data_IF_632398411394
#
_entry.id   IF_632398411394
#
_cell.length_a   1.000
_cell.length_b   1.000
_cell.length_c   1.000
_cell.angle_alpha   90.00
_cell.angle_beta   90.00
_cell.angle_gamma   90.00
#
_symmetry.space_group_name_H-M   'P 1'
#
loop_
_entity.id
_entity.type
_entity.pdbx_description
1 polymer ?
#
# COMPACT_ATOMS: atom_id res chain seq x y z
N UNK A 1 -16.92 57.68 3.50
CA UNK A 1 -16.91 57.47 4.52
C UNK A 1 -17.69 55.62 5.04
N UNK A 2 -19.08 56.35 4.35
CA UNK A 2 -20.20 54.86 4.50
C UNK A 2 -19.60 53.68 3.50
N UNK A 3 -18.99 53.57 2.44
CA UNK A 3 -18.65 52.72 1.31
C UNK A 3 -17.49 51.82 2.55
N UNK A 4 -16.52 52.65 2.87
CA UNK A 4 -15.50 51.94 3.67
C UNK A 4 -15.57 51.17 4.69
N UNK A 5 -16.25 50.93 5.48
CA UNK A 5 -17.73 50.47 6.63
C UNK A 5 -18.10 49.11 6.38
N UNK A 6 -18.87 49.39 4.75
CA UNK A 6 -19.64 47.91 4.16
C UNK A 6 -18.28 47.11 3.68
N UNK A 7 -17.27 47.82 3.36
CA UNK A 7 -15.75 46.48 2.70
C UNK A 7 -15.22 45.86 4.33
N UNK A 8 -14.58 46.40 4.96
CA UNK A 8 -14.34 45.65 6.18
C UNK A 8 -15.14 45.26 7.01
N UNK A 9 -16.50 45.03 6.83
CA UNK A 9 -17.87 44.41 7.29
C UNK A 9 -17.61 42.86 6.51
N UNK A 10 -17.43 42.73 5.29
CA UNK A 10 -17.71 41.88 4.69
C UNK A 10 -16.35 40.92 4.40
N UNK A 11 -15.11 41.87 4.65
CA UNK A 11 -13.89 41.23 5.11
C UNK A 11 -13.49 40.50 6.33
N UNK A 12 -14.40 40.69 7.01
CA UNK A 12 -14.35 40.68 8.28
C UNK A 12 -15.55 38.85 8.22
N UNK A 13 -16.51 38.98 7.79
CA UNK A 13 -16.97 37.84 7.53
C UNK A 13 -16.43 36.65 6.48
N UNK A 14 -15.24 37.05 5.84
CA UNK A 14 -14.50 35.69 5.01
C UNK A 14 -13.56 35.64 5.49
N UNK A 15 -13.31 36.01 6.75
CA UNK A 15 -12.26 35.47 7.92
C UNK A 15 -13.07 34.45 8.48
N UNK A 16 -13.91 34.63 9.17
CA UNK A 16 -14.64 33.45 9.62
C UNK A 16 -15.08 31.99 8.85
N UNK A 17 -14.50 31.80 7.41
CA UNK A 17 -15.01 30.87 6.94
C UNK A 17 -13.04 30.32 7.05
N UNK A 18 -12.60 30.08 7.91
CA UNK A 18 -11.36 29.63 7.86
C UNK A 18 -11.58 28.20 8.08
N UNK A 19 -11.62 27.35 6.81
CA UNK A 19 -11.93 25.80 6.73
C UNK A 19 -10.34 25.05 7.48
N UNK A 20 -10.57 24.99 8.56
CA UNK A 20 -9.18 24.06 9.17
C UNK A 20 -9.21 22.59 9.14
N UNK A 21 -8.40 22.13 8.77
CA UNK A 21 -8.90 20.92 8.03
C UNK A 21 -8.42 19.67 9.61
N UNK A 22 -9.37 19.61 10.13
CA UNK A 22 -9.11 18.89 11.27
C UNK A 22 -8.86 17.02 11.35
N UNK A 23 -7.95 16.79 12.17
CA UNK A 23 -7.82 15.22 12.15
C UNK A 23 -8.68 15.28 12.79
N UNK A 24 -9.14 14.16 12.52
CA UNK A 24 -10.12 12.92 13.44
C UNK A 24 -9.85 11.93 14.00
N UNK A 25 -10.33 11.91 15.13
CA UNK A 25 -10.28 11.01 16.50
C UNK A 25 -12.07 10.67 16.82
N UNK A 26 -12.16 9.05 16.61
CA UNK A 26 -12.85 8.56 17.18
C UNK A 26 -12.78 7.05 17.25
N UNK A 27 -13.36 6.41 18.24
CA UNK A 27 -13.23 4.97 18.08
C UNK A 27 -13.12 3.94 17.19
N UNK A 28 -14.30 4.54 16.26
CA UNK A 28 -13.77 3.83 14.78
C UNK A 28 -12.73 3.75 13.91
N UNK A 29 -12.29 5.33 14.41
CA UNK A 29 -11.28 4.93 13.64
C UNK A 29 -9.82 4.66 14.52
N UNK A 30 -9.96 4.38 15.42
CA UNK A 30 -8.85 4.01 16.57
C UNK A 30 -9.30 2.52 16.62
N UNK A 31 -9.77 1.82 15.70
CA UNK A 31 -10.37 0.23 16.06
C UNK A 31 -8.81 0.12 14.50
N UNK A 32 -9.55 0.38 13.37
CA UNK A 32 -9.30 0.66 11.93
C UNK A 32 -7.82 1.21 11.70
N UNK A 33 -6.79 1.44 12.77
CA UNK A 33 -5.29 2.20 12.52
C UNK A 33 -5.06 1.24 13.78
N UNK A 34 -5.49 0.61 14.36
CA UNK A 34 -4.83 -0.48 15.25
C UNK A 34 -4.08 -1.51 14.74
N UNK A 35 -3.08 -2.17 14.80
CA UNK A 35 -2.31 -3.07 13.66
C UNK A 35 -2.45 -4.71 13.65
N UNK A 36 -4.13 -4.65 13.57
CA UNK A 36 -4.66 -6.39 14.09
C UNK A 36 -3.99 -7.27 12.79
N UNK A 37 -3.23 -6.59 11.86
CA UNK A 37 -3.41 -7.46 10.71
C UNK A 37 -1.71 -8.22 10.81
N UNK A 38 -0.93 -7.90 11.79
CA UNK A 38 0.01 -8.19 11.82
C UNK A 38 0.02 -9.78 12.88
N UNK A 39 0.91 -10.60 12.30
CA UNK A 39 1.19 -11.62 13.24
C UNK A 39 1.26 -11.86 14.13
N UNK A 40 0.40 -12.65 15.02
CA UNK A 40 0.56 -12.39 16.64
C UNK A 40 1.72 -13.00 17.27
N UNK A 41 2.69 -13.74 16.34
CA UNK A 41 3.74 -14.54 17.13
C UNK A 41 4.71 -14.55 16.15
N UNK A 42 6.29 -14.19 16.65
CA UNK A 42 7.58 -13.79 16.05
C UNK A 42 8.07 -15.44 15.26
N UNK A 43 8.38 -15.38 14.23
CA UNK A 43 9.10 -16.79 13.36
C UNK A 43 10.30 -16.49 13.65
N UNK A 44 10.55 -17.69 14.09
CA UNK A 44 12.11 -17.83 14.63
C UNK A 44 12.80 -18.76 13.27
N UNK A 45 13.30 -18.20 12.39
CA UNK A 45 13.87 -18.35 10.90
C UNK A 45 15.33 -19.54 11.81
N UNK A 46 15.49 -19.09 12.88
CA UNK A 46 17.11 -20.15 13.60
C UNK A 46 16.89 -21.22 13.56
N UNK A 47 15.40 -21.98 13.45
CA UNK A 47 15.28 -23.47 13.39
C UNK A 47 14.99 -23.70 12.01
N UNK A 48 15.07 -23.28 10.93
CA UNK A 48 15.45 -23.64 9.91
C UNK A 48 17.10 -24.28 9.69
N UNK A 49 16.79 -25.72 9.42
CA UNK A 49 18.15 -26.16 9.00
C UNK A 49 18.96 -25.53 7.63
N UNK A 50 19.58 -24.69 7.64
CA UNK A 50 20.48 -24.55 5.99
C UNK A 50 21.71 -25.07 6.25
N UNK A 51 21.61 -26.18 4.99
CA UNK A 51 22.94 -26.98 4.75
C UNK A 51 23.96 -26.13 4.11
N UNK A 52 25.47 -26.38 4.43
CA UNK A 52 26.65 -25.98 4.21
C UNK A 52 26.94 -26.52 2.62
N UNK A 53 27.13 -25.34 1.99
CA UNK A 53 27.42 -25.74 0.59
C UNK A 53 28.77 -25.88 0.63
N UNK A 54 28.49 -27.40 -0.43
CA UNK A 54 29.90 -27.65 -1.26
C UNK A 54 29.96 -27.10 -2.78
N UNK A 55 30.37 -26.21 -3.08
CA UNK A 55 30.34 -25.54 -4.52
C UNK A 55 30.04 -26.07 -5.60
N UNK A 56 31.11 -26.26 -6.16
CA UNK A 56 31.86 -27.10 -7.22
C UNK A 56 31.15 -28.77 -8.04
N UNK A 57 30.90 -29.48 -7.21
CA UNK A 57 30.45 -30.68 -7.58
C UNK A 57 28.74 -30.43 -7.68
N UNK A 58 28.03 -29.54 -6.60
CA UNK A 58 26.45 -29.62 -6.79
C UNK A 58 26.25 -28.94 -7.84
N UNK A 59 27.03 -27.92 -8.29
CA UNK A 59 25.92 -26.91 -9.58
C UNK A 59 26.45 -27.86 -10.47
N UNK A 60 27.00 -28.53 -11.23
CA UNK A 60 27.23 -29.61 -11.93
C UNK A 60 26.19 -30.52 -12.23
N UNK A 61 25.85 -30.92 -11.30
CA UNK A 61 24.90 -32.28 -11.04
C UNK A 61 23.08 -31.60 -11.34
N UNK A 62 23.02 -30.37 -11.10
CA UNK A 62 22.21 -29.15 -11.05
C UNK A 62 21.96 -29.01 -12.01
N UNK A 63 22.73 -28.41 -13.33
CA UNK A 63 23.03 -27.86 -14.33
C UNK A 63 22.64 -28.85 -15.44
N UNK A 64 22.93 -29.91 -14.91
CA UNK A 64 22.41 -31.60 -15.92
C UNK A 64 21.09 -31.93 -16.10
N UNK A 65 20.30 -31.80 -14.93
CA UNK A 65 18.65 -31.57 -14.13
C UNK A 65 17.69 -31.04 -14.59
N UNK A 66 18.28 -29.74 -14.00
CA UNK A 66 17.10 -28.57 -14.13
C UNK A 66 17.99 -26.83 -14.26
N UNK A 67 16.63 -26.47 -15.14
CA UNK A 67 16.73 -24.97 -15.37
C UNK A 67 17.41 -24.00 -14.61
N UNK A 68 18.02 -23.15 -15.17
CA UNK A 68 18.81 -22.18 -14.11
C UNK A 68 17.87 -21.61 -13.32
N UNK A 69 15.84 -21.45 -14.00
CA UNK A 69 15.32 -20.63 -12.77
C UNK A 69 15.09 -21.61 -11.58
N UNK A 70 15.20 -23.03 -12.21
CA UNK A 70 14.59 -23.86 -10.87
C UNK A 70 16.13 -24.30 -9.78
N UNK A 71 17.23 -23.86 -10.34
CA UNK A 71 18.26 -23.36 -9.42
C UNK A 71 18.04 -22.34 -9.01
N UNK A 72 17.80 -21.45 -9.16
CA UNK A 72 17.71 -20.46 -8.31
C UNK A 72 16.80 -19.98 -7.27
N UNK A 73 15.52 -20.88 -8.15
CA UNK A 73 14.16 -20.87 -6.96
C UNK A 73 14.83 -22.16 -5.75
N UNK A 74 15.56 -23.14 -6.27
CA UNK A 74 15.97 -24.40 -4.99
C UNK A 74 17.33 -23.42 -4.37
N UNK A 75 18.27 -22.60 -4.70
CA UNK A 75 18.64 -21.93 -3.64
C UNK A 75 18.13 -21.12 -2.91
N UNK A 76 16.89 -20.39 -3.27
CA UNK A 76 16.08 -19.49 -2.65
C UNK A 76 15.60 -20.10 -1.09
N UNK A 77 15.13 -21.28 -1.69
CA UNK A 77 14.43 -21.90 -0.62
C UNK A 77 15.43 -23.09 0.04
N UNK A 78 16.48 -22.75 0.03
CA UNK A 78 17.60 -23.37 0.81
C UNK A 78 17.47 -25.26 0.40
N UNK A 79 16.88 -25.83 -0.97
CA UNK A 79 16.58 -26.87 -1.11
C UNK A 79 17.84 -27.67 -1.74
N UNK A 80 18.71 -26.73 -2.21
CA UNK A 80 19.99 -27.10 -3.41
C UNK A 80 21.26 -28.73 -3.09
N UNK A 81 21.36 -27.80 -1.95
CA UNK A 81 22.10 -29.51 -1.48
C UNK A 81 21.01 -30.66 -1.41
N UNK A 82 19.89 -30.82 -1.10
CA UNK A 82 19.44 -32.41 -0.93
C UNK A 82 18.96 -32.56 -2.55
N UNK A 83 18.67 -31.42 -2.86
CA UNK A 83 18.45 -31.70 -4.09
C UNK A 83 19.43 -32.63 -5.21
N UNK A 84 20.61 -32.22 -4.88
CA UNK A 84 21.73 -32.52 -5.59
C UNK A 84 22.17 -34.00 -5.39
N UNK A 85 21.95 -34.00 -3.79
CA UNK A 85 22.17 -35.41 -3.11
C UNK A 85 20.95 -36.22 -3.30
N UNK A 86 19.93 -35.90 -3.64
CA UNK A 86 19.27 -37.16 -4.04
C UNK A 86 19.37 -37.33 -5.32
N UNK A 87 19.60 -36.32 -6.03
CA UNK A 87 19.92 -36.94 -7.74
C UNK A 87 21.03 -37.64 -7.79
N UNK A 88 22.00 -37.76 -7.05
CA UNK A 88 22.96 -38.88 -6.74
C UNK A 88 23.03 -40.15 -6.34
N UNK A 89 21.72 -40.06 -5.23
CA UNK A 89 21.67 -41.53 -4.36
C UNK A 89 20.57 -41.74 -5.19
N UNK A 90 21.53 -43.72 -6.05
CA UNK A 90 20.30 -44.12 -6.69
C UNK A 90 20.00 -45.48 -6.15
N UNK A 91 20.54 -46.35 -4.87
CA UNK A 91 20.36 -47.28 -4.41
C UNK A 91 19.60 -47.04 -3.43
N UNK A 92 20.33 -46.25 -2.71
CA UNK A 92 19.49 -46.10 -1.02
C UNK A 92 18.36 -45.61 -1.05
N UNK A 93 16.85 -46.77 -0.87
CA UNK A 93 16.16 -46.24 -0.89
C UNK A 93 15.46 -45.12 0.58
N UNK A 94 16.12 -45.62 1.96
CA UNK A 94 15.70 -44.34 2.63
C UNK A 94 16.94 -43.48 2.62
N UNK A 95 17.63 -43.66 2.51
CA UNK A 95 18.24 -41.84 2.39
C UNK A 95 17.62 -41.38 1.05
N UNK A 96 17.30 -41.75 0.22
CA UNK A 96 16.25 -40.92 -0.85
C UNK A 96 14.64 -40.71 -0.62
N UNK A 97 14.28 -41.13 0.23
CA UNK A 97 12.89 -40.74 1.23
C UNK A 97 13.31 -39.69 1.71
N UNK A 98 13.69 -39.54 2.61
CA UNK A 98 14.53 -38.56 3.96
C UNK A 98 14.77 -37.48 2.94
N UNK A 99 15.36 -37.49 2.09
CA UNK A 99 16.15 -36.63 1.05
C UNK A 99 14.72 -36.06 0.34
N UNK A 100 14.14 -36.41 -0.55
CA UNK A 100 12.47 -36.25 -0.92
C UNK A 100 11.61 -35.51 0.35
N UNK A 101 11.65 -36.07 1.38
CA UNK A 101 10.75 -35.44 2.37
C UNK A 101 11.41 -34.07 2.48
N UNK A 102 13.14 -34.10 3.03
CA UNK A 102 13.21 -32.61 3.19
C UNK A 102 12.68 -31.43 1.92
N UNK A 103 13.45 -31.80 0.80
CA UNK A 103 12.87 -31.11 -0.48
C UNK A 103 11.42 -30.62 -0.19
N UNK A 104 10.23 -31.68 0.04
CA UNK A 104 8.83 -31.37 -0.24
C UNK A 104 8.71 -30.05 1.28
N UNK A 105 9.08 -30.43 2.21
CA UNK A 105 9.11 -29.64 3.50
C UNK A 105 9.23 -28.50 3.26
N UNK A 106 10.64 -27.85 2.53
CA UNK A 106 11.07 -26.72 2.24
C UNK A 106 9.91 -26.16 1.13
N UNK A 107 9.71 -26.84 0.57
CA UNK A 107 8.84 -26.41 -0.86
C UNK A 107 7.13 -26.07 0.35
N UNK A 108 6.72 -26.70 0.99
CA UNK A 108 5.50 -26.89 2.06
C UNK A 108 5.60 -25.11 2.59
N UNK A 109 6.83 -25.02 3.42
CA UNK A 109 7.06 -24.45 4.26
C UNK A 109 7.52 -22.52 3.36
N UNK A 110 7.90 -22.93 1.97
CA UNK A 110 8.42 -21.37 1.46
C UNK A 110 6.77 -21.14 1.01
N UNK A 111 5.44 -22.61 0.68
CA UNK A 111 4.48 -21.66 -0.04
C UNK A 111 3.77 -21.09 1.43
N UNK A 112 3.71 -21.76 2.35
CA UNK A 112 3.09 -21.12 3.69
C UNK A 112 3.66 -19.91 4.31
N UNK A 113 4.97 -19.59 3.59
CA UNK A 113 5.25 -18.34 4.05
C UNK A 113 4.86 -17.07 2.88
N UNK A 114 4.70 -17.87 1.72
CA UNK A 114 4.16 -16.79 0.52
C UNK A 114 2.76 -16.59 0.90
N UNK A 115 1.85 -17.72 1.29
CA UNK A 115 0.48 -17.25 1.73
C UNK A 115 0.58 -16.13 2.95
N UNK A 116 1.19 -16.69 4.16
CA UNK A 116 1.36 -15.89 5.24
C UNK A 116 1.52 -14.20 5.04
N UNK A 117 2.69 -13.89 4.17
CA UNK A 117 2.63 -12.83 4.11
C UNK A 117 1.81 -11.91 2.92
N UNK A 118 1.01 -12.55 1.98
CA UNK A 118 0.43 -12.21 0.97
C UNK A 118 -1.16 -12.07 1.97
N UNK A 119 -1.57 -12.78 2.94
CA UNK A 119 -2.28 -12.14 3.81
C UNK A 119 -2.31 -11.34 4.52
N UNK A 120 -1.13 -10.93 5.30
CA UNK A 120 -0.71 -9.84 6.13
C UNK A 120 -0.45 -8.48 4.93
N UNK A 121 -0.50 -8.74 3.93
CA UNK A 121 -0.68 -7.39 2.94
C UNK A 121 -1.87 -7.29 2.71
N UNK A 122 -2.75 -8.49 2.16
CA UNK A 122 -4.60 -8.19 1.86
C UNK A 122 -5.04 -7.35 2.75
N UNK A 123 -4.95 -8.11 4.05
CA UNK A 123 -5.47 -7.77 5.45
C UNK A 123 -5.11 -5.87 5.38
N UNK A 124 -3.67 -5.24 5.25
CA UNK A 124 -3.21 -4.17 5.25
C UNK A 124 -4.19 -3.42 4.61
N UNK A 125 -4.32 -3.81 3.50
CA UNK A 125 -4.89 -2.93 1.71
C UNK A 125 -5.84 -2.71 2.21
N UNK A 126 -6.64 -3.83 2.34
CA UNK A 126 -8.62 -3.94 2.61
C UNK A 126 -8.76 -2.61 3.84
N UNK A 127 -7.82 -3.03 5.38
CA UNK A 127 -7.46 -2.00 6.36
C UNK A 127 -7.71 -0.57 5.75
N UNK A 128 -6.72 -0.22 5.37
CA UNK A 128 -6.39 1.10 4.95
C UNK A 128 -7.01 1.68 3.93
N UNK A 129 -7.47 0.75 2.62
CA UNK A 129 -8.79 0.73 2.16
C UNK A 129 -10.40 1.05 2.56
N UNK A 130 -10.71 0.74 3.58
CA UNK A 130 -11.82 0.87 4.17
C UNK A 130 -11.58 2.41 5.59
N UNK A 131 -10.48 2.65 5.74
CA UNK A 131 -9.84 3.95 6.22
C UNK A 131 -10.56 5.13 5.35
N UNK A 132 -9.97 5.03 3.87
CA UNK A 132 -9.53 5.43 2.96
C UNK A 132 -11.38 6.35 2.87
N UNK A 133 -12.15 4.57 2.45
CA UNK A 133 -13.59 4.99 2.16
C UNK A 133 -14.09 5.73 3.12
N UNK A 134 -14.04 5.56 4.74
CA UNK A 134 -14.74 6.17 5.80
C UNK A 134 -13.92 7.67 5.72
N UNK A 135 -12.77 7.88 5.21
CA UNK A 135 -12.38 9.69 5.38
C UNK A 135 -13.24 10.36 3.82
N UNK A 136 -13.15 9.85 2.71
CA UNK A 136 -13.99 10.35 1.74
C UNK A 136 -15.82 10.21 2.07
N UNK A 137 -16.50 9.00 2.40
CA UNK A 137 -17.66 9.52 3.13
C UNK A 137 -17.62 11.00 3.80
N UNK A 138 -16.97 11.25 4.56
CA UNK A 138 -17.17 12.44 5.59
C UNK A 138 -16.92 13.41 4.52
N UNK A 139 -15.98 13.51 3.82
CA UNK A 139 -15.72 14.40 3.26
C UNK A 139 -16.71 14.79 2.37
N UNK A 140 -17.26 14.03 1.15
CA UNK A 140 -18.28 13.61 0.24
C UNK A 140 -19.30 14.45 1.14
N UNK A 141 -19.95 13.88 2.19
CA UNK A 141 -21.18 14.72 3.24
C UNK A 141 -21.36 16.16 3.24
N UNK A 142 -19.57 16.47 3.71
CA UNK A 142 -19.38 18.16 3.86
C UNK A 142 -19.70 18.88 2.51
N UNK A 143 -18.86 18.24 1.31
CA UNK A 143 -19.51 18.54 0.13
C UNK A 143 -20.63 18.75 -0.51
N UNK A 144 -20.89 17.90 -0.51
CA UNK A 144 -22.63 17.41 -0.80
C UNK A 144 -23.55 18.49 0.09
N UNK A 145 -23.47 19.14 1.03
CA UNK A 145 -24.05 20.05 2.01
C UNK A 145 -23.62 21.49 1.72
N UNK A 146 -22.30 22.05 1.43
CA UNK A 146 -22.06 22.92 1.09
C UNK A 146 -22.38 23.41 -0.20
N UNK A 147 -22.29 22.29 -1.53
CA UNK A 147 -23.05 22.12 -2.52
C UNK A 147 -24.67 22.67 -2.55
N UNK A 148 -25.62 21.92 -1.74
CA UNK A 148 -26.78 22.20 -2.04
C UNK A 148 -27.23 23.41 -0.88
N UNK A 149 -25.98 23.99 0.08
CA UNK A 149 -26.19 24.65 0.85
C UNK A 149 -25.84 26.83 -0.58
N UNK A 150 -24.76 26.10 -0.96
CA UNK A 150 -24.64 26.91 -2.11
C UNK A 150 -26.21 27.27 -3.21
N UNK A 151 -26.79 26.37 -3.60
CA UNK A 151 -27.52 26.33 -4.39
C UNK A 151 -28.75 26.73 -4.46
N UNK A 152 -29.26 26.37 -2.98
CA UNK A 152 -30.56 27.44 -2.39
C UNK A 152 -30.19 28.43 -1.99
N UNK A 153 -29.10 28.89 -1.51
CA UNK A 153 -28.99 30.63 -1.23
C UNK A 153 -28.87 30.91 -2.49
N UNK A 154 -28.29 30.63 -3.31
CA UNK A 154 -28.29 31.37 -4.70
C UNK A 154 -29.65 31.51 -5.41
N UNK A 155 -30.37 30.06 -5.09
CA UNK A 155 -31.97 30.05 -5.46
C UNK A 155 -32.82 31.31 -4.66
N UNK A 156 -32.73 31.14 -3.21
CA UNK A 156 -33.33 32.10 -2.43
C UNK A 156 -33.05 33.29 -2.45
N UNK A 157 -31.37 34.39 -2.81
CA UNK A 157 -30.55 35.16 -2.71
C UNK A 157 -31.78 35.79 -4.62
N UNK A 158 -31.92 35.40 -5.72
CA UNK A 158 -32.86 35.71 -6.77
C UNK A 158 -34.15 35.88 -6.63
N UNK A 159 -34.77 34.65 -6.39
CA UNK A 159 -35.99 35.64 -5.65
C UNK A 159 -36.58 36.37 -4.74
N UNK A 160 -35.66 36.77 -3.68
CA UNK A 160 -35.67 37.87 -3.16
C UNK A 160 -35.05 39.05 -3.49
N UNK A 161 -34.29 39.25 -4.38
CA UNK A 161 -34.19 40.21 -5.18
C UNK A 161 -35.29 40.75 -6.24
N UNK A 162 -36.17 39.59 -6.60
CA UNK A 162 -37.19 40.41 -7.49
C UNK A 162 -38.65 40.80 -6.33
N UNK A 163 -38.63 40.26 -5.56
CA UNK A 163 -39.76 40.82 -4.32
C UNK A 163 -39.47 41.52 -3.50
N UNK A 164 -38.29 42.46 -3.30
CA UNK A 164 -37.67 43.27 -2.92
C UNK A 164 -37.99 44.91 -3.85
N UNK A 165 -39.13 45.48 -3.51
CA UNK A 165 -38.98 46.56 -4.82
C UNK A 165 -38.53 47.75 -3.95
N UNK A 166 -37.51 47.96 -3.15
CA UNK A 166 -36.49 48.67 -3.07
C UNK A 166 -35.03 48.62 -3.32
N UNK A 167 -35.12 49.46 -4.45
CA UNK A 167 -34.02 49.15 -5.21
C UNK A 167 -32.45 48.77 -4.49
N UNK A 168 -32.37 49.76 -3.51
CA UNK A 168 -31.37 49.43 -3.04
C UNK A 168 -30.98 48.22 -1.84
N UNK A 169 -32.37 47.77 -1.41
CA UNK A 169 -32.23 46.51 -0.85
C UNK A 169 -31.84 45.62 -1.32
N UNK A 170 -32.77 45.44 -3.07
CA UNK A 170 -32.64 44.03 -3.45
C UNK A 170 -30.96 44.28 -4.37
N UNK A 171 -30.30 45.50 -4.37
CA UNK A 171 -28.89 45.30 -4.98
C UNK A 171 -28.50 45.04 -3.62
N UNK A 172 -28.47 45.05 -2.64
CA UNK A 172 -27.56 44.90 -1.63
C UNK A 172 -27.64 42.84 -1.14
N UNK A 173 -29.10 42.47 -1.58
CA UNK A 173 -29.18 41.17 -1.00
C UNK A 173 -28.54 40.08 -2.24
N UNK A 174 -29.11 41.00 -3.66
CA UNK A 174 -28.71 40.05 -5.26
C UNK A 174 -26.69 39.98 -5.06
N UNK A 175 -26.16 41.03 -4.72
CA UNK A 175 -24.88 41.27 -4.24
C UNK A 175 -24.30 40.72 -3.57
N UNK A 176 -24.86 40.56 -2.14
CA UNK A 176 -24.43 40.02 -0.72
C UNK A 176 -24.29 38.01 -1.32
N UNK A 177 -25.60 37.70 -1.15
CA UNK A 177 -26.09 36.50 -1.65
C UNK A 177 -25.63 35.81 -2.84
N UNK A 178 -25.16 36.24 -3.99
CA UNK A 178 -24.19 35.64 -5.21
C UNK A 178 -23.04 35.86 -4.74
N UNK A 179 -22.10 36.50 -4.50
CA UNK A 179 -21.02 36.31 -3.70
C UNK A 179 -20.93 35.40 -2.02
N UNK A 180 -22.26 35.54 -1.58
CA UNK A 180 -21.67 33.87 -0.26
C UNK A 180 -22.10 32.79 -0.79
N UNK A 181 -22.78 32.25 -2.34
CA UNK A 181 -23.27 31.24 -3.36
C UNK A 181 -22.44 31.05 -3.21
N UNK A 182 -21.38 31.82 -4.22
CA UNK A 182 -20.25 31.65 -4.84
C UNK A 182 -19.00 31.27 -4.07
N UNK A 183 -18.63 31.92 -2.99
CA UNK A 183 -17.57 31.52 -1.84
C UNK A 183 -18.41 29.77 -1.85
N UNK A 184 -19.46 29.20 -1.48
CA UNK A 184 -19.69 28.17 -0.65
C UNK A 184 -19.40 27.26 -2.32
N UNK A 185 -19.58 28.06 -2.86
CA UNK A 185 -19.18 27.09 -4.10
C UNK A 185 -17.67 26.40 -4.13
N UNK A 186 -16.73 27.86 -4.15
CA UNK A 186 -15.31 27.67 -4.19
C UNK A 186 -14.90 26.87 -3.28
N UNK A 187 -15.48 26.84 -1.90
CA UNK A 187 -15.18 25.57 -1.05
C UNK A 187 -15.28 24.22 -1.28
N UNK A 188 -15.86 24.27 -2.09
CA UNK A 188 -16.45 22.44 -2.95
C UNK A 188 -15.11 21.93 -3.88
N UNK A 189 -14.41 23.09 -4.62
CA UNK A 189 -13.48 22.61 -5.41
C UNK A 189 -12.16 22.81 -5.08
N UNK A 190 -11.91 23.08 -3.71
CA UNK A 190 -11.10 22.79 -2.82
C UNK A 190 -11.13 22.41 -1.23
N UNK A 191 -11.83 21.05 -0.79
CA UNK A 191 -12.45 21.61 0.42
C UNK A 191 -10.78 20.57 1.41
N UNK A 192 -10.43 21.38 2.20
CA UNK A 192 -10.16 21.18 3.11
C UNK A 192 -10.45 19.93 4.14
N UNK A 193 -9.79 18.71 3.49
CA UNK A 193 -10.38 17.45 3.84
C UNK A 193 -10.09 17.39 5.09
N UNK A 194 -11.27 16.51 5.89
CA UNK A 194 -10.62 15.32 6.85
C UNK A 194 -9.22 14.87 6.65
N UNK A 195 -8.90 14.52 8.25
CA UNK A 195 -7.74 13.65 7.91
C UNK A 195 -7.53 12.95 8.94
N UNK A 196 -6.23 12.00 8.96
CA UNK A 196 -6.65 10.62 9.81
C UNK A 196 -4.98 10.52 10.58
N UNK A 197 -4.43 10.50 11.44
CA UNK A 197 -2.95 10.56 12.13
C UNK A 197 -3.31 8.86 12.17
N UNK A 198 -2.24 8.29 11.34
CA UNK A 198 -1.57 6.69 11.36
C UNK A 198 -0.39 6.74 11.61
N UNK A 199 -0.54 5.56 12.41
CA UNK A 199 1.30 5.03 13.38
C UNK A 199 1.40 3.87 12.26
N UNK A 200 2.20 3.57 11.93
CA UNK A 200 2.99 2.39 11.28
C UNK A 200 4.29 1.49 11.92
N UNK A 201 3.69 0.54 12.72
CA UNK A 201 4.76 -0.16 13.19
C UNK A 201 5.62 -0.79 12.79
N UNK A 202 4.71 -1.50 11.96
CA UNK A 202 5.35 -2.81 10.64
C UNK A 202 5.26 -1.71 9.78
N UNK A 203 5.90 -1.77 8.91
CA UNK A 203 5.44 -1.22 7.60
C UNK A 203 6.19 -1.91 6.58
N UNK A 204 5.38 -2.64 6.37
CA UNK A 204 6.07 -3.74 4.75
C UNK A 204 6.17 -3.15 3.62
N UNK A 205 6.05 -2.06 3.57
CA UNK A 205 6.72 -1.46 2.16
C UNK A 205 8.29 -0.67 2.44
N UNK A 206 8.32 -0.28 3.39
CA UNK A 206 9.41 -0.17 3.86
C UNK A 206 10.77 -0.67 3.48
N UNK A 207 10.04 -1.98 3.25
CA UNK A 207 11.67 -2.76 3.25
C UNK A 207 11.92 -2.94 1.59
N UNK A 208 10.65 -2.83 0.85
CA UNK A 208 10.71 -2.86 -0.62
C UNK A 208 10.99 -1.19 -1.35
N UNK A 209 10.81 -0.32 -0.25
CA UNK A 209 11.15 1.46 -0.69
C UNK A 209 13.41 1.11 -0.33
N UNK A 210 13.37 0.58 1.00
CA UNK A 210 15.27 0.46 1.06
C UNK A 210 15.47 -0.03 0.51
N UNK A 211 15.03 -1.06 0.25
CA UNK A 211 15.74 -2.38 -0.10
C UNK A 211 16.58 -3.13 0.91
N UNK A 212 16.06 -3.38 2.05
CA UNK A 212 16.72 -3.31 3.68
C UNK A 212 15.48 -4.68 3.63
N UNK A 213 16.24 -5.93 4.07
CA UNK A 213 15.05 -7.11 5.04
C UNK A 213 15.55 -6.79 6.36
N UNK A 214 16.46 -6.03 6.94
CA UNK A 214 17.48 -6.01 8.40
C UNK A 214 16.83 -6.67 9.47
N UNK A 215 15.65 -6.01 9.37
CA UNK A 215 13.92 -6.05 10.17
C UNK A 215 13.75 -8.03 10.42
N UNK A 216 13.96 -8.38 9.61
CA UNK A 216 13.75 -9.72 8.90
C UNK A 216 11.64 -10.03 8.85
N UNK A 217 11.50 -8.87 8.31
CA UNK A 217 10.04 -8.74 8.15
C UNK A 217 9.32 -9.53 6.76
N UNK A 218 10.66 -10.02 6.24
CA UNK A 218 10.38 -10.87 4.79
C UNK A 218 11.18 -12.31 4.88
N UNK A 219 10.32 -13.36 4.89
CA UNK A 219 10.88 -14.46 4.82
C UNK A 219 12.27 -14.53 3.75
N UNK A 220 13.46 -15.16 4.19
CA UNK A 220 14.96 -14.88 3.48
C UNK A 220 14.61 -15.49 1.90
N UNK A 221 13.69 -16.90 2.07
CA UNK A 221 13.27 -17.22 0.50
C UNK A 221 12.48 -16.42 -0.38
N UNK A 222 11.60 -15.33 0.39
CA UNK A 222 10.85 -14.41 -0.42
C UNK A 222 11.79 -13.34 -0.80
N UNK A 223 12.12 -12.79 0.12
CA UNK A 223 13.02 -11.58 0.09
C UNK A 223 14.14 -12.08 -1.03
N UNK A 224 14.93 -13.26 -1.28
CA UNK A 224 16.30 -13.50 -2.27
C UNK A 224 15.22 -13.60 -3.42
N UNK A 225 14.28 -13.74 -3.81
CA UNK A 225 13.21 -14.30 -4.89
C UNK A 225 13.47 -12.90 -5.13
N UNK A 226 12.88 -11.96 -4.51
CA UNK A 226 12.36 -10.59 -4.69
C UNK A 226 13.06 -9.77 -5.21
N UNK A 227 14.58 -10.11 -5.28
CA UNK A 227 16.20 -9.34 -5.65
C UNK A 227 17.13 -10.35 -6.32
N UNK A 228 16.72 -11.11 -7.15
CA UNK A 228 16.98 -11.65 -8.26
C UNK A 228 16.04 -11.34 -9.64
N UNK A 229 17.22 -11.00 -10.44
CA UNK A 229 16.54 -10.37 -11.91
C UNK A 229 15.98 -11.11 -12.34
N UNK A 230 16.41 -12.35 -12.53
CA UNK A 230 16.18 -13.74 -13.83
C UNK A 230 14.28 -13.82 -12.87
N UNK A 231 13.81 -13.56 -12.19
CA UNK A 231 12.55 -13.85 -11.66
C UNK A 231 11.49 -12.47 -11.89
N UNK A 232 12.05 -11.49 -12.34
CA UNK A 232 11.47 -10.26 -13.29
C UNK A 232 10.92 -10.79 -15.08
N UNK A 233 10.17 -10.32 -15.03
CA UNK A 233 9.90 -10.94 -16.91
C UNK A 233 10.80 -9.92 -17.92
N UNK A 234 10.97 -8.80 -17.59
CA UNK A 234 12.40 -8.06 -18.29
C UNK A 234 14.12 -8.82 -17.71
N UNK A 235 13.96 -9.47 -16.75
CA UNK A 235 15.64 -9.27 -16.44
C UNK A 235 16.40 -7.96 -16.20
N UNK A 236 16.18 -6.96 -16.46
CA UNK A 236 16.60 -5.75 -16.62
C UNK A 236 16.97 -5.68 -14.65
N UNK A 237 15.58 -5.13 -14.10
CA UNK A 237 15.21 -4.75 -13.06
C UNK A 237 14.95 -6.13 -12.06
N UNK A 238 15.17 -6.43 -10.82
CA UNK A 238 14.79 -7.26 -9.85
C UNK A 238 13.15 -6.77 -9.11
N UNK A 239 12.39 -7.71 -9.10
CA UNK A 239 10.56 -7.48 -8.84
C UNK A 239 10.99 -6.65 -7.80
N UNK A 240 11.90 -6.17 -6.79
CA UNK A 240 11.49 -5.30 -5.13
C UNK A 240 11.97 -4.37 -6.14
N UNK A 241 12.67 -3.93 -6.97
CA UNK A 241 13.06 -2.59 -7.77
C UNK A 241 11.78 -2.37 -8.62
N UNK A 242 10.99 -3.14 -9.45
CA UNK A 242 10.02 -3.04 -10.64
C UNK A 242 8.75 -2.74 -9.80
N UNK A 243 8.99 -2.98 -8.19
CA UNK A 243 7.78 -2.52 -7.75
C UNK A 243 7.78 -1.13 -7.11
N UNK A 244 9.33 -0.64 -6.74
CA UNK A 244 9.53 0.68 -6.46
C UNK A 244 9.24 1.88 -7.66
N UNK A 245 9.98 1.30 -8.23
CA UNK A 245 9.76 1.64 -10.04
C UNK A 245 8.26 2.52 -10.44
N UNK A 246 7.24 1.15 -10.38
CA UNK A 246 5.46 1.48 -10.64
C UNK A 246 5.05 2.46 -9.24
N UNK A 247 5.55 2.34 -8.29
CA UNK A 247 5.21 3.48 -7.22
C UNK A 247 5.61 4.72 -7.50
N UNK A 248 7.14 4.63 -7.58
CA UNK A 248 7.72 6.27 -8.24
C UNK A 248 6.52 6.79 -9.04
N UNK A 249 6.27 5.98 -10.21
CA UNK A 249 5.91 6.79 -11.67
C UNK A 249 4.75 6.74 -11.33
N UNK A 250 3.46 5.66 -10.82
CA UNK A 250 1.93 5.50 -11.18
C UNK A 250 1.20 6.40 -9.44
N UNK A 251 2.27 6.20 -8.32
CA UNK A 251 1.74 7.01 -6.94
C UNK A 251 2.58 7.97 -6.90
N UNK A 252 3.38 8.88 -7.12
CA UNK A 252 3.95 9.71 -7.11
C UNK A 252 4.83 10.29 -8.34
N UNK A 253 3.77 9.99 -9.48
CA UNK A 253 4.50 11.20 -10.77
C UNK A 253 5.75 11.25 -11.27
N UNK A 254 6.73 9.90 -10.98
CA UNK A 254 8.17 10.06 -11.04
C UNK A 254 8.78 10.93 -9.72
N UNK A 255 7.86 11.55 -9.33
CA UNK A 255 9.35 12.13 -8.01
C UNK A 255 8.42 11.86 -6.81
N UNK A 256 8.98 11.68 -5.57
CA UNK A 256 8.60 12.11 -4.37
C UNK A 256 9.29 13.16 -3.28
N UNK A 257 8.32 13.77 -2.49
CA UNK A 257 9.15 14.52 -2.07
C UNK A 257 9.61 13.80 -0.96
N UNK A 258 10.38 14.39 0.45
CA UNK A 258 11.17 14.18 1.55
C UNK A 258 9.72 13.49 2.51
N UNK A 259 9.07 14.50 2.65
CA UNK A 259 7.51 14.31 3.33
C UNK A 259 6.57 13.20 3.08
N UNK A 260 6.83 13.47 1.77
CA UNK A 260 5.62 12.49 1.51
C UNK A 260 6.83 10.86 1.63
N UNK A 261 7.75 10.37 1.49
CA UNK A 261 8.76 9.66 1.53
C UNK A 261 8.43 8.97 3.16
N UNK A 262 8.95 9.87 3.90
CA UNK A 262 8.49 9.77 5.45
C UNK A 262 7.15 8.84 5.70
N UNK A 263 6.09 9.54 5.13
CA UNK A 263 4.84 9.49 5.32
C UNK A 263 4.20 7.95 5.01
N UNK A 264 4.72 7.44 4.27
CA UNK A 264 4.41 5.99 3.24
C UNK A 264 5.24 4.98 3.92
N UNK A 265 6.90 5.43 3.80
CA UNK A 265 7.91 4.37 3.79
C UNK A 265 8.39 4.25 5.54
N UNK A 266 8.51 5.67 6.11
CA UNK A 266 8.64 5.36 7.79
C UNK A 266 7.94 5.27 8.96
N UNK A 267 7.15 5.69 9.70
CA UNK A 267 6.70 5.80 10.85
C UNK A 267 5.21 5.53 10.58
N UNK A 268 4.95 6.62 9.40
CA UNK A 268 3.69 7.27 9.30
C UNK A 268 3.16 8.32 9.51
N UNK A 269 2.48 9.20 10.02
CA UNK A 269 1.68 10.58 10.35
C UNK A 269 0.40 10.86 9.63
N UNK A 270 0.27 12.20 9.41
CA UNK A 270 -1.00 12.16 8.78
C UNK A 270 -1.21 12.44 7.53
N UNK A 271 -2.39 11.31 7.20
CA UNK A 271 -2.81 11.25 5.74
C UNK A 271 -4.19 11.77 5.27
N UNK A 272 -4.52 12.35 4.20
CA UNK A 272 -5.81 12.52 3.34
C UNK A 272 -6.15 11.29 3.06
N UNK A 273 -7.46 10.95 2.77
CA UNK A 273 -7.99 9.62 2.03
C UNK A 273 -7.51 9.59 0.57
N UNK A 274 -6.47 10.25 -0.34
CA UNK A 274 -5.86 10.31 -1.67
C UNK A 274 -4.79 9.62 -1.07
N UNK A 275 -3.82 9.62 0.20
CA UNK A 275 -2.69 8.97 0.80
C UNK A 275 -3.06 7.35 1.37
N UNK A 276 -4.44 7.49 1.67
CA UNK A 276 -4.60 6.07 2.28
C UNK A 276 -5.29 5.04 1.07
N UNK A 277 -5.67 5.32 -0.14
CA UNK A 277 -6.11 4.95 -1.05
C UNK A 277 -4.26 4.82 -2.14
N UNK A 278 -3.42 5.42 -1.98
CA UNK A 278 -2.75 5.03 -2.52
C UNK A 278 -1.11 3.86 -1.98
N UNK A 279 -1.25 4.20 -0.59
CA UNK A 279 -0.97 3.16 0.51
C UNK A 279 -1.75 1.67 0.26
N UNK A 280 -2.93 1.91 0.16
CA UNK A 280 -3.88 0.32 0.01
C UNK A 280 -3.13 -0.46 -0.88
N UNK A 281 -3.29 0.76 -2.52
CA UNK A 281 -3.17 0.11 -3.80
C UNK A 281 -1.70 -0.57 -3.80
N UNK A 282 -0.40 0.24 -3.45
CA UNK A 282 0.50 -0.20 -3.16
C UNK A 282 1.07 -1.54 -2.45
N UNK A 283 -0.08 -1.49 -1.33
CA UNK A 283 -0.32 -3.47 -0.25
C UNK A 283 -0.88 -4.20 -1.05
N UNK A 284 -1.65 -4.21 -2.17
CA UNK A 284 -2.46 -4.71 -2.83
C UNK A 284 -1.39 -5.16 -4.13
N UNK A 285 -0.38 -4.25 -4.65
CA UNK A 285 0.47 -4.15 -5.80
C UNK A 285 1.29 -5.72 -5.05
N UNK A 286 2.00 -5.38 -4.09
CA UNK A 286 3.07 -5.91 -3.50
C UNK A 286 2.16 -7.16 -3.36
N UNK A 287 0.87 -7.57 -2.40
CA UNK A 287 0.25 -8.97 -1.98
C UNK A 287 0.28 -9.64 -3.61
N UNK A 288 0.23 -8.88 -4.28
CA UNK A 288 -0.01 -9.63 -5.68
C UNK A 288 1.27 -9.98 -6.72
N UNK A 289 2.31 -9.30 -6.42
CA UNK A 289 3.65 -9.70 -6.82
C UNK A 289 4.35 -10.82 -5.66
N UNK A 290 3.38 -11.36 -4.19
CA UNK A 290 4.12 -11.95 -3.30
C UNK A 290 3.56 -13.51 -3.66
N UNK A 291 1.99 -13.67 -4.48
CA UNK A 291 1.26 -14.26 -4.38
C UNK A 291 1.93 -15.15 -6.00
N UNK A 292 2.12 -14.00 -7.14
CA UNK A 292 2.65 -14.60 -8.08
C UNK A 292 4.09 -15.84 -8.18
N UNK A 293 4.99 -15.88 -6.81
CA UNK A 293 6.06 -16.74 -6.77
C UNK A 293 5.81 -17.93 -6.55
N UNK A 294 4.37 -18.60 -5.97
CA UNK A 294 3.53 -19.41 -6.08
C UNK A 294 3.59 -20.25 -7.39
N UNK A 295 3.55 -19.59 -8.72
CA UNK A 295 3.80 -19.89 -10.03
C UNK A 295 5.21 -20.74 -10.13
N UNK A 296 6.57 -19.75 -9.92
CA UNK A 296 7.80 -20.06 -9.79
C UNK A 296 8.12 -21.56 -8.78
N UNK A 297 7.10 -21.91 -7.33
CA UNK A 297 7.27 -23.22 -6.77
C UNK A 297 6.52 -23.91 -7.47
N UNK A 298 5.69 -23.67 -8.25
CA UNK A 298 4.82 -24.86 -9.14
C UNK A 298 5.60 -25.13 -10.18
N UNK A 299 6.26 -24.44 -10.78
CA UNK A 299 7.23 -24.80 -12.00
C UNK A 299 7.96 -25.92 -11.52
N UNK A 300 8.80 -25.37 -10.39
CA UNK A 300 9.51 -26.27 -9.41
C UNK A 300 9.18 -27.69 -9.32
N UNK A 301 8.11 -27.48 -8.69
CA UNK A 301 7.50 -28.52 -7.75
C UNK A 301 6.86 -29.58 -8.79
N UNK A 302 6.51 -29.25 -10.38
CA UNK A 302 6.56 -29.80 -11.28
C UNK A 302 7.63 -30.93 -11.81
N UNK A 303 8.96 -30.14 -11.82
CA UNK A 303 10.09 -30.32 -11.85
C UNK A 303 10.29 -31.84 -11.20
N UNK A 304 9.96 -31.55 -9.92
CA UNK A 304 10.45 -32.29 -9.61
C UNK A 304 9.84 -33.64 -8.96
N UNK A 305 8.90 -33.34 -9.25
CA UNK A 305 7.98 -34.92 -9.73
C UNK A 305 8.71 -35.72 -10.78
N UNK A 306 9.06 -35.20 -11.65
CA UNK A 306 9.60 -36.13 -12.77
C UNK A 306 11.20 -36.98 -12.25
N UNK A 307 11.63 -36.70 -11.32
CA UNK A 307 12.64 -37.20 -10.43
C UNK A 307 12.56 -38.53 -10.05
#
# INVERSE_FOLDING_TARGET
MKQLKIFTGLLTISILVSSCSTVLKSTKIDYLTTNFCQPTISYDYSQIEIPKTNTHKQDSILNANLSKHDILISKAIGIEIYLAEYLQTKKDTLKRLVLKQKITDRLLLTNIEINALASELDCNGERINKLADFVDDLNNKKTKNLTVASVTLGALTTVATVLIKNNNASNLVGVSGGLLSAGLGALTISPKGKKIDLKLERNLLRNIWYNDNSNQTYPNSIWTILNEKQFSNSGENDLQESIKNRWLQYNFDGKIDPKTQKLFFDEGGIYTADNLHSRANMLNELQSTIRSLEQDLKSLAIRLNSF
#
